data_IF_783835065742
#
_entry.id   IF_783835065742
#
_cell.length_a   1.000
_cell.length_b   1.000
_cell.length_c   1.000
_cell.angle_alpha   90.00
_cell.angle_beta   90.00
_cell.angle_gamma   90.00
#
_symmetry.space_group_name_H-M   'P 1'
#
loop_
_entity.id
_entity.type
_entity.pdbx_description
1 polymer ?
#
# COMPACT_ATOMS: atom_id res chain seq x y z
N UNK A 1 -20.05 -11.90 10.82
CA UNK A 1 -18.53 -11.55 10.22
C UNK A 1 -18.30 -10.15 10.02
N UNK A 2 -17.15 -9.60 10.67
CA UNK A 2 -17.00 -8.44 10.61
C UNK A 2 -15.51 -8.52 9.51
N UNK A 3 -14.99 -8.03 7.94
CA UNK A 3 -13.73 -8.12 7.75
C UNK A 3 -14.03 -6.47 7.79
N UNK A 4 -12.40 -6.57 7.42
CA UNK A 4 -11.56 -4.71 7.83
C UNK A 4 -10.32 -5.43 6.66
N UNK A 5 -10.36 -4.56 5.35
CA UNK A 5 -9.35 -4.65 4.67
C UNK A 5 -8.55 -3.27 3.92
N UNK A 6 -7.59 -3.22 3.50
CA UNK A 6 -7.23 -2.07 2.45
C UNK A 6 -7.41 -2.53 1.53
N UNK A 7 -7.69 -0.73 1.02
CA UNK A 7 -8.09 -1.00 -0.53
C UNK A 7 -8.33 0.05 -0.92
N UNK A 8 -8.79 0.65 -1.87
CA UNK A 8 -9.03 2.14 -2.84
C UNK A 8 -10.24 2.88 -2.57
N UNK A 9 -10.45 3.82 -2.82
CA UNK A 9 -11.85 4.76 -3.06
C UNK A 9 -12.16 4.96 -4.57
N UNK A 10 -11.57 4.62 -5.11
CA UNK A 10 -11.59 4.92 -6.85
C UNK A 10 -12.67 3.45 -7.43
N UNK A 11 -13.41 3.48 -8.46
CA UNK A 11 -13.92 2.14 -8.97
C UNK A 11 -13.04 1.75 -9.91
N UNK A 12 -12.06 2.68 -10.31
CA UNK A 12 -11.03 2.66 -11.53
C UNK A 12 -9.64 2.28 -11.06
N UNK A 13 -8.60 1.53 -11.89
CA UNK A 13 -7.46 1.10 -11.67
C UNK A 13 -6.70 2.42 -11.57
N UNK A 14 -6.59 3.17 -10.28
CA UNK A 14 -5.98 4.05 -9.99
C UNK A 14 -5.06 3.03 -8.64
N UNK A 15 -3.88 3.31 -8.96
CA UNK A 15 -2.45 2.36 -8.28
C UNK A 15 -2.72 2.33 -7.01
N UNK A 16 -2.31 1.32 -6.43
CA UNK A 16 -2.41 1.58 -4.83
C UNK A 16 -1.16 2.32 -4.16
N UNK A 17 -1.78 3.33 -4.08
CA UNK A 17 -0.38 4.29 -3.34
C UNK A 17 0.66 3.90 -2.58
N UNK A 18 0.29 2.96 -1.94
CA UNK A 18 1.36 2.63 -0.95
C UNK A 18 2.81 1.59 -2.02
N UNK A 19 2.59 0.93 -3.34
CA UNK A 19 3.00 0.64 -3.91
C UNK A 19 3.94 1.31 -4.96
N UNK A 20 3.08 2.55 -5.24
CA UNK A 20 3.60 3.30 -6.31
C UNK A 20 5.09 3.84 -5.05
N UNK A 21 4.79 4.34 -3.62
CA UNK A 21 5.80 4.34 -2.80
C UNK A 21 6.81 3.69 -3.31
N UNK A 22 6.72 2.16 -2.78
CA UNK A 22 7.84 0.70 -2.36
C UNK A 22 8.86 0.96 -3.96
N UNK A 23 7.77 1.09 -5.23
CA UNK A 23 8.22 0.77 -6.38
C UNK A 23 9.00 2.41 -6.87
N UNK A 24 8.85 3.48 -6.67
CA UNK A 24 9.58 4.56 -6.58
C UNK A 24 11.05 4.45 -5.94
N UNK A 25 10.84 4.07 -5.23
CA UNK A 25 12.00 4.48 -4.19
C UNK A 25 13.18 2.84 -4.21
N UNK A 26 12.64 1.82 -4.90
CA UNK A 26 13.12 0.59 -5.56
C UNK A 26 13.80 1.05 -7.25
N UNK A 27 12.87 2.22 -7.90
CA UNK A 27 13.35 2.82 -8.80
C UNK A 27 14.71 3.64 -9.19
N UNK A 28 14.69 4.36 -7.70
CA UNK A 28 15.83 5.11 -7.26
C UNK A 28 16.57 4.42 -6.99
N UNK A 29 16.88 3.10 -6.26
CA UNK A 29 17.81 2.54 -6.09
C UNK A 29 18.33 1.88 -7.28
N UNK A 30 17.62 1.37 -8.02
CA UNK A 30 17.82 0.79 -9.36
C UNK A 30 18.83 1.81 -10.28
N UNK A 31 18.24 3.15 -10.25
CA UNK A 31 19.45 3.80 -10.89
C UNK A 31 20.65 4.39 -10.44
N UNK A 32 20.48 4.36 -9.03
CA UNK A 32 21.99 4.35 -8.33
C UNK A 32 22.88 3.66 -8.55
N UNK A 33 22.20 2.24 -9.02
CA UNK A 33 23.28 0.98 -9.06
C UNK A 33 23.36 0.48 -7.83
N UNK A 34 22.24 0.54 -6.71
CA UNK A 34 22.02 -0.41 -5.30
C UNK A 34 21.12 -1.44 -5.42
N UNK A 35 20.75 -1.58 -6.93
CA UNK A 35 19.61 -3.30 -7.23
C UNK A 35 19.91 -3.12 -8.42
N UNK A 36 19.96 -4.30 -8.89
CA UNK A 36 19.81 -4.68 -10.02
C UNK A 36 18.49 -4.44 -10.74
N UNK A 37 18.64 -3.50 -12.38
CA UNK A 37 17.80 -2.97 -12.84
C UNK A 37 16.96 -4.06 -13.65
N UNK A 38 16.95 -5.31 -14.19
CA UNK A 38 16.35 -6.45 -14.59
C UNK A 38 15.48 -7.09 -13.25
N UNK A 39 16.33 -7.19 -11.50
CA UNK A 39 15.98 -7.56 -10.93
C UNK A 39 14.74 -6.71 -10.49
N UNK A 40 14.68 -5.12 -10.72
CA UNK A 40 13.55 -4.37 -10.49
C UNK A 40 12.65 -4.66 -11.36
N UNK A 41 12.83 -4.21 -12.52
CA UNK A 41 11.89 -4.78 -13.84
C UNK A 41 10.85 -5.81 -13.88
N UNK A 42 11.72 -6.70 -13.51
CA UNK A 42 11.26 -8.60 -12.73
C UNK A 42 10.29 -8.43 -11.79
N UNK A 43 10.71 -7.33 -10.64
CA UNK A 43 9.90 -7.49 -9.71
C UNK A 43 8.21 -7.75 -9.41
N UNK A 44 7.48 -8.45 -8.99
CA UNK A 44 6.41 -8.64 -8.46
C UNK A 44 5.88 -8.67 -7.26
N UNK A 45 4.88 -7.84 -6.54
CA UNK A 45 4.23 -7.51 -5.56
C UNK A 45 2.65 -7.72 -5.80
N UNK A 46 2.43 -9.52 -4.96
CA UNK A 46 1.78 -10.17 -4.68
C UNK A 46 0.05 -9.60 -3.53
N UNK A 47 -0.06 -8.56 -4.07
CA UNK A 47 -0.93 -7.93 -3.39
C UNK A 47 -1.98 -7.31 -4.39
N UNK A 48 -3.19 -6.98 -3.74
CA UNK A 48 -3.98 -6.33 -4.38
C UNK A 48 -4.84 -5.53 -3.51
N UNK A 49 -5.05 -4.13 -4.23
CA UNK A 49 -5.92 -3.10 -3.39
C UNK A 49 -7.36 -3.08 -3.91
N UNK A 50 -8.45 -3.93 -3.42
CA UNK A 50 -9.83 -3.84 -4.17
C UNK A 50 -10.74 -2.69 -3.66
N UNK A 51 -11.45 -2.15 -5.07
CA UNK A 51 -12.62 -1.25 -4.60
C UNK A 51 -13.83 -1.63 -3.58
N UNK A 52 -14.27 -0.76 -3.61
CA UNK A 52 -15.90 -1.13 -2.62
C UNK A 52 -16.57 -2.50 -3.87
N UNK A 53 -16.78 -1.64 -4.95
CA UNK A 53 -17.69 -2.71 -6.07
C UNK A 53 -16.73 -3.96 -6.55
N UNK A 54 -15.48 -4.19 -6.45
CA UNK A 54 -14.70 -5.62 -6.30
C UNK A 54 -14.99 -6.49 -5.00
N UNK A 55 -15.29 -5.98 -4.14
CA UNK A 55 -15.69 -7.06 -3.19
C UNK A 55 -16.89 -7.34 -2.76
N UNK A 56 -18.13 -5.88 -3.46
CA UNK A 56 -19.62 -6.26 -3.50
C UNK A 56 -19.74 -7.17 -4.56
N UNK A 57 -19.27 -7.49 -5.64
CA UNK A 57 -18.63 -8.24 -6.61
C UNK A 57 -18.64 -9.83 -6.30
N UNK A 58 -17.29 -10.13 -5.58
CA UNK A 58 -16.98 -11.26 -4.85
C UNK A 58 -18.15 -11.68 -4.04
N UNK A 59 -18.79 -10.86 -3.11
CA UNK A 59 -19.64 -11.17 -2.01
C UNK A 59 -21.25 -12.17 -2.82
N UNK A 60 -20.94 -11.18 -3.53
CA UNK A 60 -22.76 -11.47 -4.59
C UNK A 60 -22.39 -12.54 -5.17
N UNK A 61 -20.83 -13.12 -5.95
CA UNK A 61 -20.85 -13.96 -6.85
C UNK A 61 -20.63 -15.17 -5.87
N UNK A 62 -19.96 -15.15 -4.90
CA UNK A 62 -20.07 -16.41 -3.66
C UNK A 62 -21.26 -16.62 -3.34
N UNK A 63 -22.18 -15.95 -2.69
CA UNK A 63 -23.75 -16.11 -2.51
C UNK A 63 -23.93 -16.73 -0.84
N UNK A 64 -23.11 -17.13 -0.26
CA UNK A 64 -23.16 -17.61 0.66
C UNK A 64 -23.70 -16.31 2.17
N UNK A 65 -22.99 -15.11 1.98
CA UNK A 65 -23.35 -14.37 2.61
C UNK A 65 -24.61 -12.86 2.08
N UNK A 66 -24.70 -12.00 2.81
CA UNK A 66 -25.14 -10.89 2.61
C UNK A 66 -24.71 -9.78 3.09
N UNK A 67 -24.58 -8.90 2.67
CA UNK A 67 -23.77 -7.89 3.47
C UNK A 67 -24.69 -7.17 4.35
N UNK A 68 -24.63 -6.65 5.17
CA UNK A 68 -25.61 -5.88 6.49
C UNK A 68 -25.30 -3.98 6.21
N UNK A 69 -24.07 -4.15 6.18
CA UNK A 69 -23.46 -3.11 6.50
C UNK A 69 -21.80 -3.17 5.90
N UNK A 70 -21.50 -1.36 4.93
CA UNK A 70 -20.29 -1.56 4.46
C UNK A 70 -19.87 -0.23 4.63
N UNK A 71 -18.64 0.10 5.18
CA UNK A 71 -18.06 1.55 5.84
C UNK A 71 -16.93 1.46 5.03
N UNK A 72 -16.56 2.67 4.52
CA UNK A 72 -15.21 3.16 3.52
C UNK A 72 -14.87 4.37 4.10
N UNK A 73 -13.50 4.11 4.92
CA UNK A 73 -12.75 5.48 5.75
C UNK A 73 -11.44 5.26 4.97
N UNK A 74 -10.88 6.63 4.79
CA UNK A 74 -9.56 6.93 4.71
C UNK A 74 -8.80 6.15 5.51
N UNK A 75 -7.29 5.49 5.25
CA UNK A 75 -6.86 4.67 6.13
C UNK A 75 -6.01 5.86 7.21
N UNK A 76 -5.48 7.35 6.60
CA UNK A 76 -4.74 7.90 7.50
C UNK A 76 -5.78 9.10 8.41
N UNK A 77 -6.67 9.10 8.33
CA UNK A 77 -7.43 10.58 8.30
C UNK A 77 -7.73 10.73 9.71
N UNK A 78 -6.97 9.54 10.49
CA UNK A 78 -7.26 9.62 11.98
C UNK A 78 -6.05 9.54 13.04
N UNK A 79 -5.44 9.68 11.46
CA UNK A 79 -3.59 9.48 12.42
C UNK A 79 -2.75 10.88 12.58
N UNK A 80 -2.42 11.13 13.59
CA UNK A 80 -1.60 12.65 13.96
C UNK A 80 -0.81 12.94 13.02
N UNK A 81 -1.00 14.13 12.16
CA UNK A 81 -0.31 14.15 11.13
C UNK A 81 1.35 14.26 11.27
N UNK A 82 1.46 15.00 12.79
CA UNK A 82 3.18 14.70 13.95
C UNK A 82 3.42 13.74 13.36
N UNK A 83 2.89 12.73 13.55
CA UNK A 83 3.05 11.26 14.08
C UNK A 83 3.81 10.86 12.35
N UNK A 84 3.25 11.27 11.03
CA UNK A 84 3.42 10.77 9.93
C UNK A 84 4.73 11.89 9.59
N UNK A 85 5.79 11.32 10.11
CA UNK A 85 7.53 11.22 9.64
C UNK A 85 7.76 10.68 8.44
N UNK A 86 8.97 10.95 7.52
CA UNK A 86 9.14 10.47 6.33
C UNK A 86 9.78 8.61 6.90
N UNK A 87 10.55 8.89 8.14
CA UNK A 87 11.12 7.47 8.57
C UNK A 87 9.91 6.79 9.62
N UNK A 88 8.93 7.86 9.68
CA UNK A 88 7.87 6.32 10.15
C UNK A 88 7.13 5.60 9.02
N UNK A 89 6.82 6.34 7.79
CA UNK A 89 6.09 5.84 6.31
C UNK A 89 7.54 4.39 6.39
N UNK A 90 9.18 4.81 5.64
CA UNK A 90 9.93 3.84 5.74
C UNK A 90 9.79 2.64 6.41
N UNK A 91 9.58 2.73 7.37
CA UNK A 91 9.73 1.59 8.47
C UNK A 91 8.17 1.21 8.84
N UNK A 92 6.83 1.54 8.22
CA UNK A 92 6.36 0.85 8.07
C UNK A 92 6.01 0.08 6.40
N UNK A 93 6.58 0.90 5.54
CA UNK A 93 6.96 -0.04 4.37
C UNK A 93 7.72 -1.53 4.47
N UNK A 94 8.97 -0.68 5.31
CA UNK A 94 9.96 -2.26 5.55
C UNK A 94 9.30 -3.30 6.47
N UNK A 95 8.26 -2.82 7.67
CA UNK A 95 7.45 -3.42 8.23
C UNK A 95 6.37 -4.79 7.23
N UNK A 96 5.93 -4.07 6.41
CA UNK A 96 4.98 -5.26 5.58
C UNK A 96 5.80 -5.90 4.30
N UNK A 97 6.63 -5.13 4.04
CA UNK A 97 7.17 -5.35 2.46
C UNK A 97 8.53 -6.42 2.77
N UNK A 98 9.28 -5.89 3.68
CA UNK A 98 10.90 -6.68 3.81
C UNK A 98 11.20 -7.70 4.02
N UNK A 99 10.52 -8.41 3.87
CA UNK A 99 10.76 -10.33 3.30
C UNK A 99 9.99 -10.53 1.78
N UNK A 100 9.46 -9.70 0.90
CA UNK A 100 9.34 -9.89 -0.21
C UNK A 100 10.25 -9.26 -0.97
N UNK A 101 10.62 -8.55 -0.12
CA UNK A 101 11.80 -7.71 -0.76
C UNK A 101 13.08 -8.28 -0.85
N UNK A 102 13.40 -8.56 0.34
CA UNK A 102 14.80 -9.28 0.76
C UNK A 102 14.53 -10.86 -0.20
N UNK A 103 14.05 -11.19 -0.28
CA UNK A 103 13.50 -12.77 -1.10
C UNK A 103 14.40 -12.02 -2.66
N UNK A 104 13.96 -11.26 -3.05
CA UNK A 104 14.60 -11.20 -4.47
C UNK A 104 15.54 -10.12 -4.65
N UNK A 105 15.90 -9.32 -3.38
CA UNK A 105 16.59 -7.98 -4.47
C UNK A 105 17.81 -8.41 -2.82
N UNK A 106 17.83 -9.29 -1.88
CA UNK A 106 18.79 -9.74 -0.90
C UNK A 106 18.76 -8.45 0.51
N UNK A 107 20.34 -8.27 1.16
CA UNK A 107 19.80 -7.52 2.00
C UNK A 107 20.05 -5.97 1.22
N UNK A 108 18.87 -5.15 0.99
CA UNK A 108 18.63 -3.69 0.59
C UNK A 108 17.83 -2.60 1.60
N UNK A 109 17.24 -3.54 2.66
CA UNK A 109 16.03 -2.59 3.33
C UNK A 109 17.06 -1.57 3.78
N UNK A 110 18.08 -1.51 4.45
CA UNK A 110 18.28 -0.49 5.52
C UNK A 110 18.78 0.41 4.28
N UNK A 111 18.98 0.64 3.15
CA UNK A 111 19.62 1.33 2.31
C UNK A 111 18.37 2.11 1.76
N UNK A 112 17.21 0.81 1.53
CA UNK A 112 15.83 1.35 1.01
C UNK A 112 15.20 2.63 1.92
N UNK A 113 15.41 2.32 3.36
CA UNK A 113 14.89 3.43 4.65
C UNK A 113 16.10 4.56 4.23
N UNK A 114 16.50 4.20 4.21
CA UNK A 114 18.20 5.82 4.20
C UNK A 114 17.55 6.79 2.64
N UNK A 115 17.06 6.02 1.16
CA UNK A 115 16.79 6.66 0.31
C UNK A 115 15.25 7.24 0.73
N UNK A 116 14.57 6.40 0.92
CA UNK A 116 12.90 6.68 1.13
C UNK A 116 13.14 8.04 1.98
N UNK A 117 13.70 8.04 3.66
CA UNK A 117 13.85 9.21 3.96
C UNK A 117 14.25 10.26 3.02
N UNK A 118 15.34 10.19 2.76
CA UNK A 118 15.78 11.62 1.78
C UNK A 118 15.00 12.11 1.41
N UNK A 119 14.67 11.12 0.04
CA UNK A 119 13.24 11.53 -0.83
C UNK A 119 12.12 12.83 -0.11
N UNK A 120 11.62 11.68 0.95
CA UNK A 120 10.58 12.46 1.71
C UNK A 120 10.99 13.58 2.58
N UNK A 121 12.14 13.84 2.82
CA UNK A 121 12.66 15.06 3.21
C UNK A 121 12.84 15.87 2.48
N UNK A 122 12.74 15.68 1.26
CA UNK A 122 13.12 16.94 0.09
C UNK A 122 11.52 17.42 -0.41
N UNK A 123 10.21 16.25 -0.46
CA UNK A 123 9.31 16.66 -0.67
C UNK A 123 8.13 16.19 0.05
N UNK A 124 8.03 16.66 1.01
CA UNK A 124 6.06 16.69 1.96
C UNK A 124 5.21 16.69 1.22
N UNK A 125 4.94 17.10 0.36
CA UNK A 125 3.47 17.31 -0.78
C UNK A 125 3.10 15.95 -1.23
N UNK A 126 4.44 15.17 -1.48
CA UNK A 126 4.04 13.69 -2.10
C UNK A 126 3.60 12.81 -1.21
N UNK A 127 4.16 12.96 0.07
CA UNK A 127 3.03 12.35 1.29
C UNK A 127 1.93 12.49 1.73
N UNK A 128 1.05 13.58 1.16
CA UNK A 128 -0.07 13.76 1.57
C UNK A 128 -0.84 14.03 0.36
N UNK A 129 -0.13 13.25 -0.84
CA UNK A 129 -0.53 13.14 -1.98
C UNK A 129 -1.04 11.47 -2.44
N UNK A 130 0.20 10.83 -1.84
CA UNK A 130 0.55 9.44 -2.04
C UNK A 130 -0.68 8.98 -0.80
N UNK A 131 -0.85 9.28 0.22
CA UNK A 131 -1.95 9.11 1.62
C UNK A 131 -3.27 9.43 0.78
N UNK A 132 -3.51 10.20 -0.11
CA UNK A 132 -4.92 10.65 -0.28
C UNK A 132 -5.87 9.53 -1.28
N UNK A 133 -5.68 8.45 -1.33
CA UNK A 133 -6.10 7.13 -1.99
C UNK A 133 -6.43 5.85 -1.39
N UNK A 134 -5.58 5.89 -0.12
CA UNK A 134 -5.52 4.34 0.64
C UNK A 134 -6.89 4.64 1.32
N UNK A 135 -7.81 3.59 1.13
CA UNK A 135 -9.48 3.59 1.72
C UNK A 135 -9.22 1.42 2.74
N UNK A 136 -9.50 2.14 4.04
CA UNK A 136 -10.09 0.95 4.85
C UNK A 136 -11.51 0.61 4.45
N UNK A 137 -11.33 -0.39 4.05
CA UNK A 137 -13.00 -1.23 3.85
C UNK A 137 -13.21 -1.68 4.99
N UNK A 138 -14.14 -1.54 5.31
CA UNK A 138 -14.79 -2.30 6.37
C UNK A 138 -16.18 -2.72 5.83
N UNK A 139 -16.39 -4.14 6.07
CA UNK A 139 -18.21 -4.61 6.08
C UNK A 139 -18.51 -5.70 6.85
N UNK A 140 -19.52 -5.33 7.62
CA UNK A 140 -20.37 -6.28 8.29
C UNK A 140 -21.17 -7.39 7.07
N UNK A 141 -21.25 -8.63 7.71
CA UNK A 141 -21.51 -9.58 6.57
C UNK A 141 -22.40 -10.81 7.55
N UNK A 142 -23.73 -11.61 7.30
CA UNK A 142 -24.21 -12.44 7.85
C UNK A 142 -24.90 -13.65 6.51
N UNK A 143 -24.86 -14.95 7.27
CA UNK A 143 -25.19 -15.68 6.52
C UNK A 143 -26.39 -15.29 5.84
N UNK A 144 -27.01 -15.36 3.95
CA UNK A 144 -28.03 -15.40 3.63
C UNK A 144 -29.07 -16.04 4.25
#
# INVERSE_FOLDING_TARGET
>A
MVVSIIGRHSDGIAPFHIWDILAQVLSIMASEGVIDKAKFDSFYLPVYGPSKEDLREIIQEEGSFSIKEFLVHDFLSDLDSALVTPSWIANQIRAVYEQIVVQHFEDVMDEFVRIAERRWSLDTSLLQEEHAGLAMLTLSVAKA
#
